data_IF_975576178067
#
_entry.id   IF_975576178067
#
_cell.length_a   1.000
_cell.length_b   1.000
_cell.length_c   1.000
_cell.angle_alpha   90.00
_cell.angle_beta   90.00
_cell.angle_gamma   90.00
#
_symmetry.space_group_name_H-M   'P 1'
#
loop_
_entity.id
_entity.type
_entity.pdbx_description
1 polymer ?
#
# COMPACT_ATOMS: atom_id res chain seq x y z
N UNK A 1 39.59 48.62 36.63
CA UNK A 1 40.24 47.82 35.75
C UNK A 1 39.71 46.86 35.15
N UNK A 2 39.17 46.98 33.89
CA UNK A 2 39.76 46.75 32.61
C UNK A 2 40.59 45.08 32.42
N UNK A 3 40.18 44.15 32.24
CA UNK A 3 40.72 42.95 31.16
C UNK A 3 39.46 42.69 30.55
N UNK A 4 39.51 42.81 28.75
CA UNK A 4 39.30 41.79 27.94
C UNK A 4 40.15 41.04 27.10
N UNK A 5 39.39 39.81 27.24
CA UNK A 5 40.65 38.32 26.31
C UNK A 5 39.28 37.98 25.50
N UNK A 6 38.81 38.37 24.54
CA UNK A 6 38.43 37.67 23.67
C UNK A 6 39.33 36.39 23.02
N UNK A 7 38.59 34.87 23.06
CA UNK A 7 39.03 33.69 22.72
C UNK A 7 38.51 33.63 21.18
N UNK A 8 39.43 33.58 20.41
CA UNK A 8 38.97 33.56 18.86
C UNK A 8 38.66 32.05 18.33
N UNK A 9 37.33 31.41 18.48
CA UNK A 9 37.08 30.22 17.78
C UNK A 9 37.94 30.27 16.15
N UNK A 10 38.89 29.39 16.20
CA UNK A 10 39.32 28.91 14.36
C UNK A 10 38.30 28.28 13.55
N UNK A 11 37.51 28.87 13.21
CA UNK A 11 37.05 28.34 11.71
C UNK A 11 37.74 27.54 10.53
N UNK A 12 38.16 26.57 11.00
CA UNK A 12 38.57 25.16 10.05
C UNK A 12 37.91 25.42 9.02
N UNK A 13 37.89 25.90 7.57
CA UNK A 13 37.52 25.89 6.63
C UNK A 13 37.93 24.66 5.73
N UNK A 14 37.44 23.67 5.82
CA UNK A 14 37.66 22.16 5.79
C UNK A 14 36.83 22.11 4.29
N UNK A 15 37.36 22.41 2.89
CA UNK A 15 36.92 22.45 1.56
C UNK A 15 37.70 21.20 1.14
N UNK A 16 36.43 19.74 1.28
CA UNK A 16 36.81 18.98 0.99
C UNK A 16 36.28 18.86 -0.55
N UNK A 17 36.97 18.71 -1.35
CA UNK A 17 36.89 18.79 -3.00
C UNK A 17 36.00 17.23 -2.94
N UNK A 18 34.70 17.21 -3.27
CA UNK A 18 33.85 16.34 -3.29
C UNK A 18 33.68 15.85 -4.80
N UNK A 19 34.62 15.03 -5.02
CA UNK A 19 34.34 14.54 -6.43
C UNK A 19 33.66 14.01 -6.75
N UNK A 20 32.09 14.22 -7.18
CA UNK A 20 31.16 13.52 -7.52
C UNK A 20 31.14 12.94 -8.83
N UNK A 21 31.44 11.40 -8.96
CA UNK A 21 31.61 10.79 -10.43
C UNK A 21 30.28 11.32 -11.39
N UNK A 22 30.74 12.36 -11.90
CA UNK A 22 30.11 12.80 -13.03
C UNK A 22 29.77 12.00 -14.28
N UNK A 23 28.97 10.72 -13.95
CA UNK A 23 29.05 9.16 -14.97
C UNK A 23 27.70 8.25 -14.59
N UNK A 24 26.51 8.71 -13.93
CA UNK A 24 25.77 7.92 -14.21
C UNK A 24 25.09 8.27 -15.58
N UNK A 25 25.11 7.95 -16.49
CA UNK A 25 24.55 7.63 -17.93
C UNK A 25 23.23 6.58 -17.75
N UNK A 26 22.51 7.26 -17.47
CA UNK A 26 20.83 6.86 -17.17
C UNK A 26 20.59 6.17 -18.63
N UNK A 27 21.11 4.67 -18.50
CA UNK A 27 20.94 3.84 -19.74
C UNK A 27 19.04 3.73 -19.87
N UNK A 28 18.57 4.43 -21.39
CA UNK A 28 17.28 4.28 -21.01
C UNK A 28 16.58 2.98 -21.01
N UNK A 29 15.53 2.48 -20.26
CA UNK A 29 15.11 1.36 -20.07
C UNK A 29 14.70 1.29 -21.43
N UNK A 30 14.92 -0.17 -21.97
CA UNK A 30 14.79 -1.05 -23.31
C UNK A 30 12.88 -0.57 -23.21
N UNK A 31 12.44 -0.88 -24.44
CA UNK A 31 11.47 -1.57 -24.28
C UNK A 31 10.74 -2.31 -23.86
N UNK A 32 11.60 -3.58 -23.93
CA UNK A 32 11.42 -4.68 -23.02
C UNK A 32 11.17 -4.29 -21.62
N UNK A 33 11.96 -4.02 -20.85
CA UNK A 33 12.14 -3.77 -19.53
C UNK A 33 10.77 -2.93 -19.03
N UNK A 34 10.07 -2.00 -20.30
CA UNK A 34 8.96 -1.05 -20.20
C UNK A 34 7.61 -1.89 -19.96
N UNK A 35 7.56 -2.90 -20.64
CA UNK A 35 6.41 -3.65 -20.89
C UNK A 35 6.53 -4.98 -19.80
N UNK A 36 7.65 -5.11 -19.34
CA UNK A 36 7.73 -6.31 -18.34
C UNK A 36 7.31 -5.75 -17.32
N UNK A 37 7.57 -4.55 -16.79
CA UNK A 37 6.89 -3.93 -15.56
C UNK A 37 5.58 -3.01 -15.73
N UNK A 38 5.12 -2.96 -16.94
CA UNK A 38 3.64 -3.15 -16.67
C UNK A 38 2.70 -3.90 -16.77
N UNK A 39 3.61 -5.26 -17.19
CA UNK A 39 2.55 -6.50 -16.95
C UNK A 39 2.63 -7.32 -15.34
N UNK A 40 3.83 -6.69 -14.32
CA UNK A 40 3.86 -6.80 -13.28
C UNK A 40 2.62 -5.77 -12.41
N UNK A 41 2.28 -4.78 -13.13
CA UNK A 41 1.28 -4.06 -12.83
C UNK A 41 -0.23 -4.65 -12.85
N UNK A 42 -0.28 -4.82 -14.58
CA UNK A 42 -1.64 -5.36 -14.46
C UNK A 42 -1.88 -7.10 -13.45
N UNK A 43 -0.74 -7.73 -13.43
CA UNK A 43 -0.93 -9.00 -12.47
C UNK A 43 -1.13 -8.40 -11.39
N UNK A 44 -0.80 -7.59 -10.80
CA UNK A 44 -0.78 -6.88 -8.93
C UNK A 44 -1.88 -6.42 -9.13
N UNK A 45 -2.51 -5.50 -9.83
CA UNK A 45 -4.10 -4.85 -9.91
C UNK A 45 -5.48 -5.85 -9.81
N UNK A 46 -4.92 -7.11 -10.69
CA UNK A 46 -5.86 -8.06 -10.85
C UNK A 46 -6.00 -8.81 -9.69
N UNK A 47 -4.93 -8.98 -9.52
CA UNK A 47 -4.82 -9.94 -7.81
C UNK A 47 -5.50 -8.54 -6.72
N UNK A 48 -5.29 -7.70 -6.50
CA UNK A 48 -5.95 -6.73 -5.47
C UNK A 48 -7.61 -6.82 -5.98
N UNK A 49 -7.77 -6.84 -7.17
CA UNK A 49 -9.26 -6.62 -7.49
C UNK A 49 -10.26 -7.94 -7.03
N UNK A 50 -9.51 -8.78 -7.12
CA UNK A 50 -9.53 -10.07 -6.83
C UNK A 50 -10.04 -10.53 -5.04
N UNK A 51 -8.81 -10.10 -4.79
CA UNK A 51 -8.73 -9.75 -2.66
C UNK A 51 -9.94 -9.68 -2.62
N UNK A 52 -10.07 -7.90 -3.00
CA UNK A 52 -11.52 -7.58 -2.84
C UNK A 52 -13.00 -7.63 -3.04
N UNK A 53 -13.06 -8.47 -4.11
CA UNK A 53 -13.98 -9.30 -4.54
C UNK A 53 -14.56 -10.24 -3.69
N UNK A 54 -13.11 -11.09 -3.12
CA UNK A 54 -13.14 -12.52 -2.21
C UNK A 54 -13.82 -11.68 -0.79
N UNK A 55 -13.14 -10.75 -0.40
CA UNK A 55 -13.42 -10.05 1.42
C UNK A 55 -14.63 -9.64 1.23
N UNK A 56 -14.97 -8.57 0.08
CA UNK A 56 -16.83 -8.32 0.02
C UNK A 56 -17.61 -9.46 0.23
N UNK A 57 -17.47 -10.74 -0.56
CA UNK A 57 -18.45 -11.70 -0.59
C UNK A 57 -18.17 -12.33 0.79
N UNK A 58 -17.29 -12.62 1.61
CA UNK A 58 -16.40 -13.10 2.85
C UNK A 58 -17.49 -12.34 3.64
N UNK A 59 -17.51 -10.60 4.06
CA UNK A 59 -18.13 -9.97 4.51
C UNK A 59 -19.29 -10.10 4.63
N UNK A 60 -20.15 -10.04 3.10
CA UNK A 60 -21.64 -10.33 3.19
C UNK A 60 -22.08 -11.59 3.49
N UNK A 61 -21.30 -13.06 3.60
CA UNK A 61 -21.52 -14.19 4.30
C UNK A 61 -21.64 -14.08 5.47
N UNK A 62 -20.55 -13.33 6.57
CA UNK A 62 -20.44 -13.16 7.75
C UNK A 62 -21.90 -12.42 8.14
N UNK A 63 -22.18 -11.48 7.68
CA UNK A 63 -22.58 -10.88 8.20
C UNK A 63 -24.29 -11.25 8.25
N UNK A 64 -24.58 -12.03 6.85
CA UNK A 64 -26.01 -12.80 6.92
C UNK A 64 -26.33 -14.07 7.44
N UNK A 65 -24.76 -15.07 8.22
CA UNK A 65 -24.63 -15.76 9.07
C UNK A 65 -25.63 -14.97 10.12
N UNK A 66 -24.30 -14.16 11.48
CA UNK A 66 -24.86 -13.20 11.88
C UNK A 66 -26.31 -12.66 12.15
N UNK A 67 -27.17 -12.32 10.88
CA UNK A 67 -28.30 -11.79 11.26
C UNK A 67 -29.27 -13.07 11.05
N UNK A 68 -28.91 -14.16 10.33
CA UNK A 68 -29.82 -15.50 10.88
C UNK A 68 -29.59 -15.88 12.19
N UNK A 69 -28.37 -15.78 12.69
CA UNK A 69 -28.44 -16.70 14.05
C UNK A 69 -28.98 -15.42 14.87
N UNK A 70 -28.86 -13.85 14.96
CA UNK A 70 -29.41 -13.18 15.78
C UNK A 70 -31.09 -13.83 16.06
N UNK A 71 -31.76 -13.93 14.73
CA UNK A 71 -33.11 -13.80 14.74
C UNK A 71 -33.72 -15.31 15.16
N UNK A 72 -32.89 -16.12 14.77
CA UNK A 72 -33.21 -17.58 14.71
C UNK A 72 -32.69 -18.46 15.61
N UNK A 73 -31.56 -18.39 16.20
CA UNK A 73 -31.14 -19.95 17.32
C UNK A 73 -30.70 -19.36 17.96
N UNK A 74 -30.20 -18.04 18.71
CA UNK A 74 -30.07 -17.98 20.14
C UNK A 74 -28.76 -18.77 20.06
N UNK A 75 -27.28 -19.22 19.84
CA UNK A 75 -26.47 -19.80 20.43
C UNK A 75 -25.60 -18.89 21.81
N UNK A 76 -25.26 -20.05 22.50
CA UNK A 76 -24.39 -19.26 23.58
C UNK A 76 -22.85 -19.39 23.37
N UNK A 77 -22.09 -19.20 24.30
CA UNK A 77 -20.60 -19.52 24.57
C UNK A 77 -19.84 -19.44 23.42
N UNK A 78 -18.85 -20.85 22.71
CA UNK A 78 -18.02 -20.58 22.37
C UNK A 78 -18.54 -20.57 20.83
N UNK A 79 -19.74 -21.01 20.40
CA UNK A 79 -20.39 -20.53 19.11
C UNK A 79 -20.48 -18.90 18.72
N UNK A 80 -21.01 -18.29 19.63
CA UNK A 80 -21.33 -17.14 19.55
C UNK A 80 -20.10 -16.36 19.07
N UNK A 81 -19.05 -16.82 20.05
CA UNK A 81 -17.67 -16.31 19.98
C UNK A 81 -17.08 -16.53 18.60
N UNK A 82 -16.91 -17.74 18.05
CA UNK A 82 -16.39 -17.89 16.73
C UNK A 82 -17.33 -16.95 15.90
N UNK A 83 -18.46 -16.94 15.77
CA UNK A 83 -19.19 -16.49 14.86
C UNK A 83 -19.05 -14.46 15.09
N UNK A 84 -18.52 -14.61 16.09
CA UNK A 84 -18.39 -13.01 15.67
C UNK A 84 -17.36 -12.43 15.63
N UNK A 85 -15.79 -13.63 15.64
CA UNK A 85 -14.64 -13.64 15.30
C UNK A 85 -14.54 -13.69 13.81
N UNK A 86 -15.35 -14.48 13.05
CA UNK A 86 -15.22 -14.34 11.63
C UNK A 86 -16.09 -13.23 10.97
N UNK A 87 -16.85 -12.34 11.25
CA UNK A 87 -17.48 -11.19 11.05
C UNK A 87 -16.73 -10.14 11.40
N UNK A 88 -15.85 -10.13 12.49
CA UNK A 88 -14.58 -8.58 12.82
C UNK A 88 -13.42 -9.21 11.71
N UNK A 89 -12.93 -10.60 11.65
CA UNK A 89 -11.86 -10.93 11.03
C UNK A 89 -12.55 -10.57 9.15
N UNK A 90 -13.80 -10.94 8.47
CA UNK A 90 -14.27 -10.58 7.75
C UNK A 90 -14.45 -9.22 6.72
N UNK A 91 -14.84 -8.35 7.87
CA UNK A 91 -14.82 -7.02 8.26
C UNK A 91 -13.72 -6.31 8.10
N UNK A 92 -12.79 -6.57 8.78
CA UNK A 92 -11.24 -6.13 8.75
C UNK A 92 -10.32 -6.31 7.32
N UNK A 93 -10.64 -7.56 6.72
CA UNK A 93 -10.04 -7.88 5.35
C UNK A 93 -10.96 -7.46 4.27
N UNK A 94 -11.69 -6.66 4.65
CA UNK A 94 -12.67 -5.86 3.53
C UNK A 94 -12.24 -4.62 3.39
N UNK A 95 -11.97 -4.06 4.76
CA UNK A 95 -11.01 -2.99 4.91
C UNK A 95 -10.09 -2.48 4.75
N UNK A 96 -9.23 -3.71 4.88
CA UNK A 96 -7.98 -3.90 4.66
C UNK A 96 -8.04 -3.76 3.02
N UNK A 97 -8.95 -4.46 2.18
CA UNK A 97 -8.96 -4.47 0.30
C UNK A 97 -8.82 -3.01 0.00
N UNK A 98 -10.50 -2.53 0.47
CA UNK A 98 -10.53 -1.50 -0.54
C UNK A 98 -9.49 -0.19 0.36
N UNK A 99 -8.63 -0.72 0.94
CA UNK A 99 -7.16 0.34 0.90
C UNK A 99 -6.04 0.22 0.43
N UNK A 100 -6.37 -1.12 -0.07
CA UNK A 100 -4.85 -1.41 -0.67
C UNK A 100 -5.23 -0.88 -2.23
N UNK A 101 -6.43 -1.93 -2.91
CA UNK A 101 -6.30 -1.55 -4.72
C UNK A 101 -6.24 0.04 -5.16
N UNK A 102 -7.08 0.53 -4.17
CA UNK A 102 -6.63 2.48 -4.48
C UNK A 102 -5.24 2.67 -4.49
N UNK A 103 -4.30 2.70 -3.34
CA UNK A 103 -2.94 2.82 -3.09
C UNK A 103 -2.07 2.16 -4.15
N UNK A 104 -2.48 1.04 -4.87
CA UNK A 104 -1.57 0.14 -5.70
C UNK A 104 -2.13 0.66 -7.10
N UNK A 105 -3.34 1.35 -7.53
CA UNK A 105 -3.85 2.40 -8.81
C UNK A 105 -2.89 3.46 -8.49
N UNK A 106 -2.48 3.91 -7.30
CA UNK A 106 -1.53 5.33 -7.31
C UNK A 106 -0.45 4.79 -7.50
N UNK A 107 0.01 3.70 -6.80
CA UNK A 107 1.57 3.40 -7.17
C UNK A 107 1.91 3.09 -8.74
N UNK A 108 0.84 2.68 -9.12
CA UNK A 108 1.02 2.34 -10.92
C UNK A 108 0.50 3.10 -11.85
N UNK A 109 0.54 4.38 -10.95
CA UNK A 109 0.05 5.91 -12.08
C UNK A 109 1.29 6.98 -11.70
N UNK A 110 2.00 6.45 -10.44
CA UNK A 110 3.39 7.38 -10.09
C UNK A 110 4.30 6.20 -10.85
N UNK A 111 4.56 4.71 -11.23
CA UNK A 111 5.29 4.14 -12.20
C UNK A 111 5.40 4.52 -14.14
N UNK A 112 3.86 5.50 -14.35
CA UNK A 112 3.87 6.02 -15.74
C UNK A 112 3.00 4.70 -16.48
N UNK A 113 1.76 3.65 -15.59
CA UNK A 113 1.60 2.85 -16.43
C UNK A 113 -0.16 4.30 -17.10
N UNK A 114 -0.41 3.55 -18.09
CA UNK A 114 -1.22 4.45 -19.19
C UNK A 114 -2.64 4.19 -18.45
N UNK A 115 -3.20 5.42 -18.33
CA UNK A 115 -4.46 5.90 -17.89
C UNK A 115 -5.77 4.77 -18.19
N UNK A 116 -5.53 4.59 -19.48
CA UNK A 116 -6.31 3.49 -20.41
C UNK A 116 -6.67 1.90 -19.88
N UNK A 117 -4.98 1.46 -19.43
CA UNK A 117 -4.88 0.38 -18.79
C UNK A 117 -5.32 0.23 -17.08
N UNK A 118 -5.58 1.51 -16.63
CA UNK A 118 -6.20 1.73 -15.52
C UNK A 118 -7.06 1.61 -15.06
N UNK A 119 -8.52 1.85 -16.07
CA UNK A 119 -9.73 2.12 -16.36
C UNK A 119 -10.50 0.76 -15.68
N UNK A 120 -10.20 -0.20 -16.21
CA UNK A 120 -10.89 -1.75 -15.57
C UNK A 120 -11.00 -1.86 -13.94
N UNK A 121 -9.62 -1.55 -13.42
CA UNK A 121 -9.83 -1.47 -12.02
C UNK A 121 -10.23 -0.56 -11.20
N UNK A 122 -10.69 0.52 -11.55
CA UNK A 122 -11.66 1.63 -10.81
C UNK A 122 -13.03 1.21 -10.41
N UNK A 123 -13.26 0.31 -10.58
CA UNK A 123 -15.04 -0.73 -10.21
C UNK A 123 -14.92 -1.25 -9.51
#
# INVERSE_FOLDING_TARGET
MRFVLIAAAGFGLWVGTVWVPLGSLAQPASVEDAEREHERWVVRLTQRQDELRAARLRAERAEDAYRDWRQRKWPRGEEKEAMLAELAEAKEALRIAERRLPRDLEAARRAGVPPGHLRPFRE
#
